data_IF_028352616485
#
_entry.id   IF_028352616485
#
_cell.length_a   1.000
_cell.length_b   1.000
_cell.length_c   1.000
_cell.angle_alpha   90.00
_cell.angle_beta   90.00
_cell.angle_gamma   90.00
#
_symmetry.space_group_name_H-M   'P 1'
#
loop_
_entity.id
_entity.type
_entity.pdbx_description
1 polymer ?
#
# COMPACT_ATOMS: atom_id res chain seq x y z
N UNK A 1 -18.85 -13.36 -2.00
CA UNK A 1 -18.90 -12.56 -0.93
C UNK A 1 -20.08 -11.80 -0.85
N UNK A 2 -20.43 -10.86 -1.93
CA UNK A 2 -21.78 -10.22 -2.13
C UNK A 2 -22.80 -11.24 -2.61
N UNK A 3 -22.68 -12.58 -3.23
CA UNK A 3 -23.03 -13.71 -3.57
C UNK A 3 -24.24 -14.26 -2.38
N UNK A 4 -23.93 -14.08 -1.41
CA UNK A 4 -24.36 -15.17 -0.20
C UNK A 4 -25.18 -13.80 0.77
N UNK A 5 -25.23 -13.18 0.66
CA UNK A 5 -26.67 -11.68 0.69
C UNK A 5 -27.73 -12.51 0.93
N UNK A 6 -28.49 -12.23 1.33
CA UNK A 6 -29.80 -12.67 1.44
C UNK A 6 -30.28 -11.85 0.51
N UNK A 7 -31.63 -11.41 -0.37
CA UNK A 7 -32.14 -11.00 -1.53
C UNK A 7 -31.06 -10.28 -2.17
N UNK A 8 -29.78 -10.89 -2.18
CA UNK A 8 -28.93 -11.11 -3.62
C UNK A 8 -29.31 -11.87 -4.94
N UNK A 9 -29.48 -11.74 -5.77
CA UNK A 9 -30.10 -12.26 -7.23
C UNK A 9 -28.86 -12.93 -7.91
N UNK A 10 -27.81 -10.80 -8.46
CA UNK A 10 -26.97 -11.28 -9.38
C UNK A 10 -25.96 -10.65 -8.44
N UNK A 11 -24.83 -10.81 -8.82
CA UNK A 11 -23.39 -9.88 -8.62
C UNK A 11 -22.89 -9.85 -9.91
N UNK A 12 -22.66 -8.81 -10.48
CA UNK A 12 -22.09 -8.21 -11.47
C UNK A 12 -20.82 -7.01 -11.88
N UNK A 13 -20.04 -7.38 -12.44
CA UNK A 13 -18.40 -7.12 -12.69
C UNK A 13 -19.05 -5.79 -12.89
N UNK A 14 -18.19 -4.21 -12.24
CA UNK A 14 -18.57 -2.83 -12.81
C UNK A 14 -17.04 -2.24 -12.78
N UNK A 15 -16.89 -2.22 -14.36
CA UNK A 15 -15.24 -2.11 -15.14
C UNK A 15 -14.68 -0.82 -14.95
N UNK A 16 -15.93 0.42 -15.38
CA UNK A 16 -15.38 1.52 -15.22
C UNK A 16 -16.55 2.56 -14.36
N UNK A 17 -16.44 3.71 -14.22
CA UNK A 17 -17.18 4.53 -13.57
C UNK A 17 -18.81 4.60 -14.25
N UNK A 18 -18.88 4.70 -15.80
CA UNK A 18 -19.68 4.74 -16.03
C UNK A 18 -20.81 3.26 -16.07
N UNK A 19 -21.63 3.34 -15.57
CA UNK A 19 -23.06 2.26 -15.85
C UNK A 19 -23.92 1.85 -16.61
N UNK A 20 -23.69 3.30 -17.72
CA UNK A 20 -24.57 2.74 -18.88
C UNK A 20 -24.46 1.26 -19.33
N UNK A 21 -23.04 0.71 -19.49
CA UNK A 21 -23.25 -0.90 -19.94
C UNK A 21 -23.96 -2.02 -19.49
N UNK A 22 -23.90 -1.70 -17.99
CA UNK A 22 -24.60 -2.63 -16.87
C UNK A 22 -26.32 -2.18 -17.03
N UNK A 23 -26.57 -1.26 -17.07
CA UNK A 23 -27.97 -0.38 -17.53
C UNK A 23 -28.75 -1.16 -18.31
N UNK A 24 -28.13 -0.35 -19.14
CA UNK A 24 -28.63 -0.92 -20.58
C UNK A 24 -28.45 -2.19 -21.05
N UNK A 25 -28.03 -3.73 -19.88
CA UNK A 25 -27.86 -4.72 -20.09
C UNK A 25 -28.81 -5.53 -19.29
N UNK A 26 -29.32 -5.11 -18.37
CA UNK A 26 -30.02 -5.22 -16.89
C UNK A 26 -31.61 -4.58 -17.25
N UNK A 27 -31.38 -3.15 -17.78
CA UNK A 27 -32.67 -2.78 -17.70
C UNK A 27 -33.25 -2.80 -15.85
N UNK A 28 -32.48 -2.41 -14.79
CA UNK A 28 -33.24 -2.01 -13.76
C UNK A 28 -34.32 -1.14 -13.33
N UNK A 29 -35.36 -1.87 -12.78
CA UNK A 29 -36.10 -0.77 -12.40
C UNK A 29 -35.77 0.55 -11.92
N UNK A 30 -35.07 -0.18 -10.60
CA UNK A 30 -34.60 1.48 -9.53
C UNK A 30 -33.09 0.60 -10.14
N UNK A 31 -32.35 1.87 -9.34
CA UNK A 31 -30.74 1.82 -9.32
C UNK A 31 -31.03 2.76 -7.95
N UNK A 32 -30.53 2.69 -6.60
CA UNK A 32 -30.17 3.05 -5.76
C UNK A 32 -28.55 3.35 -5.47
N UNK A 33 -28.61 4.53 -5.17
CA UNK A 33 -27.23 4.42 -4.40
C UNK A 33 -26.94 6.26 -3.24
N UNK A 34 -26.16 6.44 -2.58
CA UNK A 34 -25.76 7.40 -2.16
C UNK A 34 -25.81 8.86 -2.61
N UNK A 35 -26.30 9.62 -1.86
CA UNK A 35 -25.87 11.27 -2.64
C UNK A 35 -24.72 11.72 -2.70
N UNK A 36 -23.60 11.21 -2.53
CA UNK A 36 -22.41 11.48 -2.48
C UNK A 36 -21.83 11.81 -3.95
N UNK A 37 -22.91 11.53 -4.77
CA UNK A 37 -22.26 11.90 -6.52
C UNK A 37 -23.18 13.07 -6.88
N UNK A 38 -24.18 13.54 -6.23
CA UNK A 38 -24.68 14.52 -6.89
C UNK A 38 -23.84 16.08 -6.65
N UNK A 39 -23.07 15.88 -6.34
CA UNK A 39 -21.97 17.52 -6.07
C UNK A 39 -20.40 16.44 -6.67
N UNK A 40 -19.29 17.47 -7.26
CA UNK A 40 -18.19 16.96 -7.30
C UNK A 40 -18.27 16.18 -8.68
N UNK A 41 -16.93 15.63 -8.92
CA UNK A 41 -16.24 14.81 -9.44
C UNK A 41 -17.21 13.51 -10.72
N UNK A 42 -18.19 12.80 -9.68
CA UNK A 42 -19.18 12.02 -9.96
C UNK A 42 -20.24 12.29 -10.46
N UNK A 43 -20.72 13.64 -10.90
CA UNK A 43 -21.85 14.17 -11.09
C UNK A 43 -22.24 13.82 -12.56
N UNK A 44 -21.18 13.69 -13.62
CA UNK A 44 -21.72 13.62 -14.54
C UNK A 44 -21.93 11.86 -14.87
N UNK A 45 -21.46 10.95 -13.67
CA UNK A 45 -21.83 9.56 -13.68
C UNK A 45 -23.60 9.85 -13.24
N UNK A 46 -23.51 10.20 -12.17
CA UNK A 46 -25.34 10.71 -12.04
C UNK A 46 -25.80 10.79 -13.10
N UNK A 47 -25.56 12.00 -13.30
CA UNK A 47 -26.39 12.70 -14.76
C UNK A 47 -26.94 11.43 -15.84
N UNK A 48 -25.60 10.72 -16.17
CA UNK A 48 -25.36 9.92 -16.88
C UNK A 48 -26.74 8.28 -16.75
N UNK A 49 -26.85 8.18 -15.89
CA UNK A 49 -27.39 7.12 -14.75
C UNK A 49 -28.68 7.36 -15.21
N UNK A 50 -29.14 8.61 -14.42
CA UNK A 50 -30.42 9.43 -14.91
C UNK A 50 -31.03 9.39 -16.24
N UNK A 51 -30.19 9.59 -17.07
CA UNK A 51 -30.69 9.58 -18.50
C UNK A 51 -30.67 8.48 -18.67
N UNK A 52 -30.21 7.56 -18.93
CA UNK A 52 -30.05 6.16 -19.50
C UNK A 52 -31.57 5.53 -18.42
N UNK A 53 -31.70 5.66 -17.01
CA UNK A 53 -33.22 4.92 -16.34
C UNK A 53 -34.23 5.56 -17.07
N UNK A 54 -33.99 7.01 -17.43
CA UNK A 54 -35.25 7.86 -18.17
C UNK A 54 -35.73 7.00 -19.28
N UNK A 55 -34.52 6.53 -20.13
CA UNK A 55 -34.97 6.50 -21.68
C UNK A 55 -36.20 5.03 -21.51
N UNK A 56 -36.06 4.18 -20.58
CA UNK A 56 -36.80 2.97 -20.22
C UNK A 56 -37.95 2.92 -18.97
N UNK A 57 -37.96 4.19 -18.74
CA UNK A 57 -38.54 4.21 -17.26
C UNK A 57 -37.98 3.58 -16.01
N UNK A 58 -36.73 3.61 -16.06
CA UNK A 58 -36.53 3.24 -14.81
C UNK A 58 -36.49 4.16 -13.68
N UNK A 59 -36.18 4.30 -12.28
CA UNK A 59 -36.23 5.46 -11.54
C UNK A 59 -34.68 5.12 -10.53
N UNK A 60 -34.12 6.01 -10.31
CA UNK A 60 -33.17 6.55 -9.38
C UNK A 60 -33.43 6.96 -7.88
N UNK A 61 -33.19 5.95 -7.28
CA UNK A 61 -33.45 6.12 -5.55
C UNK A 61 -31.88 6.09 -4.79
N UNK A 62 -32.22 7.99 -4.14
CA UNK A 62 -30.81 8.49 -3.80
C UNK A 62 -31.19 8.70 -2.21
N UNK A 63 -30.46 8.12 -1.28
CA UNK A 63 -30.56 7.74 0.16
C UNK A 63 -29.11 8.69 0.79
N UNK A 64 -29.71 9.54 1.61
CA UNK A 64 -28.13 10.27 2.20
C UNK A 64 -27.28 9.50 2.54
N UNK A 65 -26.08 9.86 2.38
CA UNK A 65 -24.68 9.19 2.86
C UNK A 65 -24.48 9.36 4.30
N UNK A 66 -25.06 8.90 5.00
CA UNK A 66 -24.72 9.12 6.27
C UNK A 66 -23.36 8.43 7.02
N UNK A 67 -22.84 9.57 6.95
CA UNK A 67 -21.54 9.29 8.13
C UNK A 67 -21.98 8.67 9.43
N UNK A 68 -22.51 7.57 9.63
CA UNK A 68 -22.97 6.73 10.61
C UNK A 68 -21.89 6.79 11.19
N UNK A 69 -21.81 6.95 12.56
CA UNK A 69 -20.75 6.87 13.24
C UNK A 69 -20.31 5.29 13.29
N UNK A 70 -21.43 4.35 12.85
CA UNK A 70 -21.19 2.83 13.00
C UNK A 70 -20.05 2.32 11.95
N UNK A 71 -20.10 3.38 10.27
CA UNK A 71 -19.39 3.58 9.31
C UNK A 71 -17.86 3.96 9.93
N UNK A 72 -17.90 4.82 10.59
CA UNK A 72 -16.85 5.21 11.25
C UNK A 72 -15.98 4.58 11.81
N UNK A 73 -16.74 3.66 12.97
CA UNK A 73 -16.61 2.80 13.87
C UNK A 73 -15.55 1.36 13.55
N UNK A 74 -16.12 0.68 12.18
CA UNK A 74 -15.71 -0.31 11.21
C UNK A 74 -14.51 0.24 10.65
N UNK A 75 -14.59 1.28 10.08
CA UNK A 75 -13.23 1.83 9.58
C UNK A 75 -12.05 1.70 10.52
N UNK A 76 -12.17 2.49 11.72
CA UNK A 76 -11.16 2.53 12.41
C UNK A 76 -10.73 1.42 13.04
N UNK A 77 -11.94 0.59 13.10
CA UNK A 77 -11.58 -1.38 13.81
C UNK A 77 -10.75 -1.69 12.35
N UNK A 78 -11.31 -1.28 11.29
CA UNK A 78 -10.56 -2.06 10.21
C UNK A 78 -8.80 -1.63 9.98
N UNK A 79 -9.02 -0.24 10.36
CA UNK A 79 -7.36 0.12 10.31
C UNK A 79 -6.95 -0.01 11.75
N UNK A 80 -7.29 -0.80 12.70
CA UNK A 80 -6.30 -0.72 13.56
C UNK A 80 -6.03 -2.70 13.78
N UNK A 81 -7.01 -3.45 12.99
CA UNK A 81 -6.45 -4.85 12.90
C UNK A 81 -5.35 -4.60 11.39
N UNK A 82 -5.59 -4.23 10.89
CA UNK A 82 -4.50 -4.09 9.52
C UNK A 82 -3.47 -3.24 9.84
N UNK A 83 -3.34 -2.18 10.99
CA UNK A 83 -1.85 -2.10 11.88
C UNK A 83 -1.19 -2.98 12.83
N UNK A 84 -1.92 -4.08 12.76
CA UNK A 84 -1.50 -4.86 13.87
C UNK A 84 0.06 -5.54 13.01
N UNK A 85 1.26 -5.85 14.12
CA UNK A 85 2.31 -6.20 12.99
C UNK A 85 2.37 -7.33 12.61
N UNK A 86 1.34 -8.43 12.80
CA UNK A 86 1.24 -9.88 12.34
C UNK A 86 0.34 -10.01 11.52
N UNK A 87 -0.51 -8.80 10.95
CA UNK A 87 -1.25 -8.54 10.31
C UNK A 87 -0.38 -7.75 8.98
N UNK A 88 0.26 -6.84 8.97
CA UNK A 88 1.04 -5.95 8.72
C UNK A 88 1.96 -6.80 7.96
N UNK A 89 2.59 -7.69 8.36
CA UNK A 89 4.38 -7.92 8.33
C UNK A 89 3.49 -9.66 7.16
N UNK A 90 2.67 -10.26 7.35
CA UNK A 90 2.34 -11.19 5.98
C UNK A 90 1.29 -10.26 4.99
N UNK A 91 1.08 -8.64 5.11
CA UNK A 91 0.21 -8.45 3.91
C UNK A 91 0.87 -8.49 2.79
N UNK A 92 2.61 -7.81 2.76
CA UNK A 92 2.86 -8.54 1.11
C UNK A 92 3.00 -9.26 0.11
N UNK A 93 3.01 -10.77 1.16
CA UNK A 93 3.39 -11.77 0.42
C UNK A 93 1.70 -11.98 0.05
N UNK A 94 0.45 -12.12 0.95
CA UNK A 94 -0.84 -11.90 0.03
C UNK A 94 -1.02 -11.42 -0.64
N UNK A 95 -0.43 -10.14 -0.91
CA UNK A 95 -0.64 -8.89 -1.82
C UNK A 95 -0.38 -9.43 -3.46
N UNK A 96 1.13 -10.31 -3.21
CA UNK A 96 1.72 -10.75 -4.48
C UNK A 96 1.02 -12.14 -4.95
N UNK A 97 0.25 -13.23 -3.84
CA UNK A 97 0.13 -13.98 -4.28
C UNK A 97 -1.35 -13.84 -5.20
N UNK A 98 -1.98 -13.12 -4.19
CA UNK A 98 -3.24 -12.50 -5.42
C UNK A 98 -3.40 -11.85 -6.06
N UNK A 99 -2.52 -10.95 -6.38
CA UNK A 99 -2.12 -9.87 -7.80
C UNK A 99 -0.79 -10.33 -8.98
N UNK A 100 -0.11 -11.39 -8.47
CA UNK A 100 0.87 -12.04 -8.88
C UNK A 100 2.38 -10.72 -9.07
N UNK A 101 1.85 -9.43 -8.94
CA UNK A 101 2.61 -8.37 -8.87
C UNK A 101 1.94 -7.01 -8.05
N UNK A 102 3.34 -6.94 -7.14
CA UNK A 102 2.69 -5.32 -6.40
C UNK A 102 3.34 -4.18 -6.98
N UNK A 103 2.82 -3.05 -6.92
CA UNK A 103 3.50 -1.73 -6.93
C UNK A 103 3.71 -1.13 -5.52
N UNK A 104 5.40 -0.73 -5.16
CA UNK A 104 5.56 0.25 -4.27
C UNK A 104 5.98 1.58 -4.75
N UNK A 105 5.89 2.35 -3.42
CA UNK A 105 6.35 3.55 -3.77
C UNK A 105 7.45 4.18 -2.37
N UNK A 106 8.45 4.88 -2.87
CA UNK A 106 8.94 5.24 -1.84
C UNK A 106 8.51 6.12 -0.25
N UNK A 107 8.72 5.93 0.32
CA UNK A 107 8.58 6.46 1.62
C UNK A 107 9.87 6.95 2.83
N UNK A 108 10.27 7.93 3.09
CA UNK A 108 11.13 8.19 3.88
C UNK A 108 10.97 9.20 5.16
N UNK A 109 9.41 9.62 5.30
CA UNK A 109 9.07 10.15 6.86
C UNK A 109 7.16 9.78 7.08
N UNK A 110 7.09 10.34 7.80
CA UNK A 110 5.66 9.90 8.59
C UNK A 110 4.65 11.22 7.28
N UNK A 111 4.85 11.86 6.46
CA UNK A 111 4.35 13.13 5.51
C UNK A 111 4.20 12.30 4.43
N UNK A 112 5.88 11.56 3.83
CA UNK A 112 5.44 11.25 2.63
C UNK A 112 4.72 9.42 2.26
N UNK A 113 4.52 8.87 3.73
CA UNK A 113 3.88 8.21 3.93
C UNK A 113 2.83 8.10 3.99
N UNK A 114 2.10 9.64 4.42
CA UNK A 114 0.62 9.67 4.16
C UNK A 114 0.29 10.10 2.91
N UNK A 115 0.79 10.74 2.21
CA UNK A 115 0.50 10.99 0.73
C UNK A 115 0.77 9.62 0.23
N UNK A 116 1.64 8.84 0.30
CA UNK A 116 1.58 7.56 -0.17
C UNK A 116 0.28 6.88 0.43
N UNK A 117 -0.40 6.79 1.23
CA UNK A 117 -1.65 6.10 1.97
C UNK A 117 -2.61 6.56 1.17
N UNK A 118 -2.85 8.25 0.97
CA UNK A 118 -3.61 8.89 0.10
C UNK A 118 -3.88 8.89 -1.03
N UNK A 119 -2.65 8.38 -1.75
CA UNK A 119 -2.71 8.97 -3.11
C UNK A 119 -3.12 7.59 -3.95
N UNK A 120 -4.29 8.06 -4.50
CA UNK A 120 -5.50 7.19 -5.44
C UNK A 120 -5.31 8.07 -6.69
N UNK A 121 -5.09 6.89 -7.92
CA UNK A 121 -5.61 7.96 -9.27
C UNK A 121 -6.51 7.07 -10.13
N UNK A 122 -7.63 7.80 -10.81
CA UNK A 122 -8.25 7.01 -11.31
C UNK A 122 -7.95 7.00 -12.73
N UNK A 123 -7.82 5.98 -13.68
CA UNK A 123 -7.51 6.03 -14.83
C UNK A 123 -8.55 5.00 -15.54
N UNK A 124 -8.82 5.40 -16.57
CA UNK A 124 -10.38 4.77 -17.66
C UNK A 124 -11.17 4.09 -16.14
N UNK A 125 -11.73 4.93 -15.48
CA UNK A 125 -12.62 4.45 -14.28
C UNK A 125 -12.19 3.25 -13.28
N UNK A 126 -10.94 2.91 -13.67
CA UNK A 126 -10.67 2.07 -12.50
C UNK A 126 -9.55 3.03 -11.53
N UNK A 127 -9.64 2.41 -10.32
CA UNK A 127 -8.53 3.13 -9.06
C UNK A 127 -7.37 2.45 -8.66
N UNK A 128 -6.46 3.42 -9.09
CA UNK A 128 -5.17 2.64 -8.89
C UNK A 128 -4.21 3.59 -7.49
N UNK A 129 -3.83 2.74 -6.74
CA UNK A 129 -3.22 3.06 -5.95
C UNK A 129 -1.68 2.14 -5.54
N UNK A 130 -0.51 2.62 -5.10
CA UNK A 130 0.72 1.67 -4.76
C UNK A 130 0.07 0.39 -3.59
N UNK A 131 0.65 -0.47 -3.68
CA UNK A 131 0.34 -1.87 -2.70
C UNK A 131 1.65 -1.80 -1.36
N UNK A 132 2.22 -1.32 -1.68
CA UNK A 132 3.60 -1.42 -0.52
C UNK A 132 3.92 -0.12 -0.63
N UNK A 133 4.98 0.78 0.42
CA UNK A 133 5.82 1.22 0.40
C UNK A 133 7.47 1.05 0.96
N UNK A 134 8.34 1.75 0.19
CA UNK A 134 9.40 1.20 0.12
C UNK A 134 10.49 2.06 0.98
N UNK A 135 11.09 2.18 2.40
CA UNK A 135 11.60 2.43 2.99
C UNK A 135 13.30 2.37 2.31
N UNK A 136 13.73 3.53 1.51
CA UNK A 136 14.98 3.47 1.17
C UNK A 136 15.80 3.66 2.01
N UNK A 137 17.31 3.28 2.16
CA UNK A 137 18.08 3.63 2.48
C UNK A 137 18.77 5.13 2.06
N UNK A 138 18.85 5.26 0.87
CA UNK A 138 19.42 6.73 0.40
C UNK A 138 18.42 7.70 0.37
N UNK A 139 17.29 7.82 0.59
CA UNK A 139 16.03 8.67 0.93
C UNK A 139 15.92 8.78 2.52
N UNK A 140 16.03 7.85 3.42
CA UNK A 140 16.13 8.66 4.25
C UNK A 140 17.62 9.18 5.18
N UNK A 141 18.61 8.46 4.28
CA UNK A 141 19.86 9.02 4.62
C UNK A 141 19.47 10.70 4.07
N UNK A 142 19.68 10.75 2.77
CA UNK A 142 19.30 12.11 2.19
C UNK A 142 18.35 13.05 3.17
N UNK A 143 17.44 12.27 3.35
CA UNK A 143 16.75 13.40 4.16
C UNK A 143 16.83 14.02 5.69
N UNK A 144 18.27 13.63 6.00
CA UNK A 144 18.98 13.75 7.10
C UNK A 144 20.04 14.45 6.79
N UNK A 145 20.43 14.71 5.35
CA UNK A 145 21.14 15.31 5.13
C UNK A 145 22.85 14.50 5.21
N UNK A 146 22.49 13.20 5.02
CA UNK A 146 23.60 12.27 5.23
C UNK A 146 23.97 11.51 4.01
N UNK A 147 25.33 11.42 3.77
CA UNK A 147 25.40 10.15 2.35
C UNK A 147 24.82 9.00 2.72
N UNK A 148 24.82 8.07 1.84
CA UNK A 148 24.02 7.11 2.13
C UNK A 148 25.31 5.87 2.04
N UNK A 149 25.84 5.62 3.26
CA UNK A 149 27.42 4.83 3.14
C UNK A 149 27.01 4.41 4.73
N UNK A 150 25.59 3.97 4.82
CA UNK A 150 25.39 2.97 6.53
C UNK A 150 25.69 3.76 8.22
N UNK A 151 25.98 5.32 7.44
CA UNK A 151 25.69 6.42 8.04
C UNK A 151 24.97 7.00 9.44
N UNK A 152 23.51 6.64 8.97
CA UNK A 152 22.43 6.57 9.30
C UNK A 152 22.42 5.31 10.41
N UNK A 153 22.39 5.69 11.80
CA UNK A 153 22.19 4.02 12.12
C UNK A 153 20.76 3.55 12.18
N UNK A 154 20.93 2.04 12.74
CA UNK A 154 19.52 1.94 13.06
C UNK A 154 18.56 2.02 13.65
N UNK A 155 18.73 2.80 14.70
CA UNK A 155 17.77 3.77 15.57
C UNK A 155 17.47 4.44 15.37
N UNK A 156 17.69 5.29 14.28
CA UNK A 156 17.28 6.40 13.86
C UNK A 156 16.36 5.76 12.23
N UNK A 157 16.48 4.57 11.69
CA UNK A 157 15.86 4.22 10.73
C UNK A 157 14.59 3.53 11.36
N UNK A 158 14.78 3.10 12.38
CA UNK A 158 13.33 2.57 12.87
C UNK A 158 12.40 3.82 13.34
N UNK A 159 13.29 4.72 13.96
CA UNK A 159 12.27 5.73 14.14
C UNK A 159 11.41 6.58 12.98
N UNK A 160 11.93 6.73 12.01
CA UNK A 160 11.14 6.55 10.25
C UNK A 160 10.42 5.43 9.91
N UNK A 161 10.48 4.47 9.85
CA UNK A 161 10.11 3.72 10.28
C UNK A 161 8.45 3.72 10.61
N UNK A 162 8.47 4.10 11.93
CA UNK A 162 8.13 4.23 13.10
C UNK A 162 6.39 5.39 12.67
N UNK A 163 7.75 6.52 12.50
CA UNK A 163 6.86 7.64 12.50
C UNK A 163 5.96 7.32 10.42
N UNK A 164 6.44 6.45 9.54
CA UNK A 164 5.57 6.11 8.77
C UNK A 164 4.30 4.71 9.13
N UNK A 165 4.45 4.51 9.96
CA UNK A 165 3.81 2.72 10.41
C UNK A 165 2.45 3.73 11.06
N UNK A 166 2.68 5.15 11.91
CA UNK A 166 1.56 5.67 12.17
C UNK A 166 0.24 5.95 11.57
N UNK A 167 0.73 6.38 10.54
CA UNK A 167 0.18 6.76 8.98
C UNK A 167 -0.15 5.97 8.34
N UNK A 168 -0.18 4.95 7.70
CA UNK A 168 -0.25 3.84 6.97
C UNK A 168 -0.90 2.36 7.34
N UNK A 169 -1.25 1.98 6.82
CA UNK A 169 -1.93 0.40 6.74
C UNK A 169 -0.93 -0.52 5.82
N UNK A 170 -0.51 0.17 4.42
CA UNK A 170 0.25 -0.49 3.38
C UNK A 170 1.81 -1.43 4.38
N UNK A 171 1.81 -2.64 3.10
CA UNK A 171 3.23 -3.16 4.33
C UNK A 171 4.62 -2.32 3.57
N UNK A 172 5.24 -2.87 4.41
CA UNK A 172 6.51 -2.06 4.54
C UNK A 172 7.39 -2.65 3.84
N UNK A 173 8.40 -2.56 2.98
CA UNK A 173 9.57 -3.29 2.26
C UNK A 173 10.89 -2.20 2.86
N UNK A 174 11.86 -2.69 3.58
CA UNK A 174 12.68 -2.26 4.19
C UNK A 174 14.16 -2.26 3.25
N UNK A 175 14.86 -1.53 3.27
CA UNK A 175 16.34 -1.25 2.53
C UNK A 175 17.06 -1.54 3.93
N UNK A 176 17.55 -2.53 3.85
CA UNK A 176 18.79 -3.19 5.24
C UNK A 176 20.12 -2.98 4.74
N UNK A 177 20.78 -2.09 3.66
CA UNK A 177 21.96 -1.98 3.53
C UNK A 177 22.88 -3.11 3.15
N UNK A 178 23.48 -3.47 3.68
CA UNK A 178 24.67 -4.55 4.14
C UNK A 178 24.20 -5.58 4.96
N UNK A 179 23.14 -5.53 5.59
CA UNK A 179 22.50 -5.42 6.75
C UNK A 179 23.11 -5.62 7.80
N UNK A 180 24.90 -5.24 7.62
CA UNK A 180 25.69 -5.26 9.17
C UNK A 180 26.32 -6.41 9.25
N UNK A 181 26.80 -6.46 10.46
CA UNK A 181 27.10 -8.17 10.47
C UNK A 181 26.51 -8.89 10.97
N UNK A 182 26.53 -10.21 10.92
CA UNK A 182 25.54 -11.55 11.32
C UNK A 182 24.68 -11.25 12.42
N UNK A 183 25.29 -11.13 13.32
CA UNK A 183 24.99 -11.22 14.90
C UNK A 183 23.86 -9.82 15.00
N UNK A 184 24.26 -8.87 14.53
CA UNK A 184 23.32 -7.86 14.73
C UNK A 184 22.21 -8.06 13.63
N UNK A 185 22.27 -8.19 12.57
CA UNK A 185 21.47 -8.62 11.44
C UNK A 185 20.06 -9.17 12.36
N UNK A 186 20.59 -10.62 12.58
CA UNK A 186 19.08 -11.21 13.99
C UNK A 186 18.47 -10.27 14.28
N UNK A 187 18.95 -9.25 15.12
CA UNK A 187 18.76 -8.56 16.29
C UNK A 187 17.48 -7.63 15.53
N UNK A 188 17.83 -7.05 14.22
CA UNK A 188 17.61 -6.33 13.06
C UNK A 188 16.29 -6.41 12.74
N UNK A 189 16.43 -7.68 11.84
CA UNK A 189 15.11 -8.78 11.75
C UNK A 189 14.00 -9.06 12.65
N UNK A 190 14.53 -9.30 14.18
CA UNK A 190 13.36 -9.48 15.32
C UNK A 190 12.64 -8.02 15.39
N UNK A 191 13.52 -7.04 15.51
CA UNK A 191 12.90 -5.59 15.46
C UNK A 191 12.04 -5.02 14.92
N UNK A 192 12.23 -5.52 13.34
CA UNK A 192 11.70 -5.24 12.44
C UNK A 192 10.33 -6.60 12.08
N UNK A 193 10.27 -7.66 12.49
CA UNK A 193 9.25 -8.05 12.39
C UNK A 193 8.20 -8.04 13.62
N UNK A 194 8.51 -7.31 14.96
CA UNK A 194 7.64 -6.84 15.89
C UNK A 194 6.83 -5.68 15.69
N UNK A 195 8.18 -4.70 14.77
CA UNK A 195 6.87 -3.46 14.00
C UNK A 195 6.05 -3.66 12.95
N UNK A 196 6.14 -4.81 12.03
CA UNK A 196 5.30 -5.56 11.43
C UNK A 196 5.34 -5.29 9.71
N UNK A 197 7.17 -5.30 10.00
CA UNK A 197 7.46 -4.99 8.81
C UNK A 197 7.66 -6.20 7.50
N UNK A 198 7.34 -5.91 6.27
CA UNK A 198 6.66 -7.05 5.57
C UNK A 198 7.96 -7.98 4.65
N UNK A 199 9.03 -7.32 4.48
CA UNK A 199 10.15 -7.44 3.71
C UNK A 199 11.51 -6.78 3.98
N UNK A 200 12.51 -7.14 4.26
CA UNK A 200 13.75 -6.78 4.16
C UNK A 200 14.54 -6.97 2.91
N UNK A 201 15.09 -6.03 2.41
CA UNK A 201 16.27 -6.14 1.30
C UNK A 201 17.13 -5.93 1.87
N UNK A 202 18.63 -6.65 1.50
CA UNK A 202 19.75 -6.50 1.90
C UNK A 202 21.07 -6.56 0.38
N UNK A 203 21.87 -6.54 0.78
CA UNK A 203 23.03 -6.21 -0.69
C UNK A 203 23.84 -7.22 0.20
N UNK A 204 24.58 -8.04 -1.35
CA UNK A 204 25.26 -9.10 -1.00
C UNK A 204 27.24 -8.16 -0.95
N UNK A 205 27.28 -7.14 0.09
CA UNK A 205 28.26 -6.62 -0.22
C UNK A 205 29.33 -7.28 1.11
N UNK A 206 30.55 -6.76 1.28
CA UNK A 206 31.32 -6.84 2.63
C UNK A 206 31.58 -5.21 3.01
N UNK A 207 31.67 -5.18 4.30
CA UNK A 207 31.77 -3.99 4.92
C UNK A 207 30.71 -3.23 5.14
N UNK A 208 31.09 -2.08 4.90
CA UNK A 208 30.15 -0.67 4.99
C UNK A 208 29.38 -0.04 3.28
N UNK A 209 28.52 -0.13 3.17
CA UNK A 209 28.18 0.54 1.72
C UNK A 209 28.87 1.52 1.07
N UNK A 210 29.02 1.83 -0.40
CA UNK A 210 30.16 2.75 -0.77
C UNK A 210 28.89 3.11 -1.81
N UNK A 211 28.50 4.43 -1.60
CA UNK A 211 27.44 5.05 -2.38
C UNK A 211 28.09 5.06 -3.57
N UNK A 212 26.97 4.66 -4.68
CA UNK A 212 27.39 4.37 -6.11
C UNK A 212 26.86 5.51 -7.06
N UNK A 213 26.39 6.53 -6.26
CA UNK A 213 26.23 7.57 -7.00
C UNK A 213 27.25 9.10 -7.48
N UNK A 214 28.31 8.72 -6.64
CA UNK A 214 29.46 9.78 -6.70
C UNK A 214 30.18 9.29 -7.71
N UNK A 215 30.10 8.67 -8.77
CA UNK A 215 30.84 7.87 -10.05
C UNK A 215 31.03 6.05 -9.99
N UNK A 216 31.35 5.77 -11.08
CA UNK A 216 31.85 4.40 -11.24
C UNK A 216 32.90 4.14 -10.76
N UNK A 217 33.79 5.25 -9.99
CA UNK A 217 35.19 4.38 -9.28
C UNK A 217 35.28 3.91 -8.17
N UNK A 218 33.81 3.79 -7.76
CA UNK A 218 33.70 3.09 -6.42
C UNK A 218 33.93 2.06 -6.31
N UNK A 219 34.92 0.82 -5.82
CA UNK A 219 34.96 -0.65 -6.14
C UNK A 219 34.47 -1.06 -5.10
N UNK A 220 32.99 -1.82 -5.65
CA UNK A 220 31.59 -2.55 -4.90
C UNK A 220 32.72 -3.90 -3.97
N UNK A 221 32.31 -4.01 -2.84
CA UNK A 221 32.88 -5.15 -2.64
C UNK A 221 32.03 -5.96 -2.65
N UNK A 222 31.91 -7.41 -2.99
CA UNK A 222 30.73 -8.14 -3.02
C UNK A 222 31.15 -9.23 -2.15
N UNK A 223 30.15 -9.36 -1.42
CA UNK A 223 30.81 -11.07 -0.09
C UNK A 223 30.22 -12.49 -1.13
N UNK A 224 31.15 -13.13 -0.25
CA UNK A 224 30.55 -14.59 -1.17
C UNK A 224 29.22 -15.34 -0.91
N UNK A 225 28.96 -16.01 -2.13
CA UNK A 225 27.88 -16.45 -1.76
C UNK A 225 27.38 -17.64 -0.75
N UNK A 226 28.46 -18.29 0.09
CA UNK A 226 27.69 -19.11 1.04
C UNK A 226 28.12 -18.16 2.39
N UNK A 227 28.82 -17.34 2.73
CA UNK A 227 28.58 -16.28 3.69
C UNK A 227 27.42 -15.47 3.26
N UNK A 228 27.08 -14.73 2.40
CA UNK A 228 25.84 -13.65 2.31
C UNK A 228 24.18 -15.15 2.89
N UNK A 229 24.38 -15.93 2.28
CA UNK A 229 23.57 -17.03 2.59
C UNK A 229 23.41 -17.36 4.19
N UNK A 230 24.29 -17.45 4.52
CA UNK A 230 24.14 -17.64 5.69
C UNK A 230 23.93 -16.99 6.74
N UNK A 231 24.51 -15.83 6.60
CA UNK A 231 23.41 -14.29 7.01
C UNK A 231 22.46 -14.11 6.77
N UNK A 232 21.78 -14.47 5.72
CA UNK A 232 20.09 -14.55 5.14
C UNK A 232 19.09 -15.94 6.43
N UNK A 233 20.32 -17.17 6.40
CA UNK A 233 19.36 -18.25 7.26
C UNK A 233 19.73 -17.80 8.41
N UNK A 234 20.71 -16.92 9.17
CA UNK A 234 20.81 -16.27 10.64
C UNK A 234 19.62 -16.13 10.99
N UNK A 235 18.53 -14.88 9.61
CA UNK A 235 18.07 -13.98 9.86
C UNK A 235 16.79 -14.37 9.95
N UNK A 236 16.91 -15.77 9.23
CA UNK A 236 15.83 -16.30 9.49
C UNK A 236 14.69 -17.18 10.35
#
# INVERSE_FOLDING_TARGET
MFENIAGVYKVVEQRTLSYKENLEKYWPTYVVHGDDWVTGFQRPVRDEVTSVLASYGGRLGEFPYAHDEKYKALDDRARADLSLPDVRRSRLKRSIAMKGMVTAIEAHSGITGLIAEKTVVYQNGEAHQFDAMWVSSLCDSTSKGKPDIELVDMTSRFRTIDDILDVTTKPIIFDGDTGGLTEHFIYTVRTLERMGVSMVIIEDKTGLKKNSLFGNEVEQTQDSIPHFCAKITAGK
#
